data_IF_059810041001
#
_entry.id   IF_059810041001
#
_cell.length_a   1.000
_cell.length_b   1.000
_cell.length_c   1.000
_cell.angle_alpha   90.00
_cell.angle_beta   90.00
_cell.angle_gamma   90.00
#
_symmetry.space_group_name_H-M   'P 1'
#
loop_
_entity.id
_entity.type
_entity.pdbx_description
1 polymer ?
#
# COMPACT_ATOMS: atom_id res chain seq x y z
N UNK A 1 -9.30 -3.72 -8.59
CA UNK A 1 -8.79 -3.01 -7.59
C UNK A 1 -10.17 -3.02 -6.71
N UNK A 2 -10.55 -4.39 -5.52
CA UNK A 2 -11.11 -4.00 -4.50
C UNK A 2 -10.82 -3.65 -3.20
N UNK A 3 -11.68 -3.30 -2.55
CA UNK A 3 -11.29 -3.67 -1.01
C UNK A 3 -11.30 -5.27 -0.63
N UNK A 4 -10.35 -5.76 0.18
CA UNK A 4 -10.04 -6.74 0.65
C UNK A 4 -9.49 -7.97 -0.46
N UNK A 5 -8.85 -7.28 -1.76
CA UNK A 5 -8.23 -7.95 -2.80
C UNK A 5 -6.75 -8.09 -2.12
N UNK A 6 -6.36 -9.50 -2.14
CA UNK A 6 -4.51 -9.55 -2.37
C UNK A 6 -3.95 -9.44 -3.05
N UNK A 7 -3.21 -8.34 -3.07
CA UNK A 7 -1.89 -7.83 -4.13
C UNK A 7 -0.39 -8.04 -3.65
N UNK A 8 0.28 -7.85 -4.82
CA UNK A 8 1.62 -7.67 -4.62
C UNK A 8 2.20 -6.67 -5.31
N UNK A 9 3.22 -6.10 -5.24
CA UNK A 9 3.80 -5.09 -5.21
C UNK A 9 4.55 -5.32 -6.11
N UNK A 10 4.24 -5.09 -7.87
CA UNK A 10 5.09 -5.71 -9.07
C UNK A 10 6.09 -4.34 -9.65
N UNK A 11 5.65 -3.16 -9.26
CA UNK A 11 6.90 -2.64 -9.68
C UNK A 11 8.07 -1.95 -9.10
N UNK A 12 8.85 -1.57 -8.46
CA UNK A 12 9.99 -1.28 -8.10
C UNK A 12 9.76 0.18 -7.49
N UNK A 13 9.45 0.01 -5.88
CA UNK A 13 8.92 1.28 -4.91
C UNK A 13 9.20 0.91 -4.09
N UNK A 14 9.73 2.52 -3.75
CA UNK A 14 11.02 2.34 -2.29
C UNK A 14 10.22 2.88 -1.19
N UNK A 15 10.03 2.31 -0.25
CA UNK A 15 9.54 3.24 1.49
C UNK A 15 10.44 3.64 2.26
N UNK A 16 10.10 4.65 3.21
CA UNK A 16 11.18 4.98 3.99
C UNK A 16 10.33 4.93 5.15
N UNK A 17 9.01 4.88 5.28
CA UNK A 17 8.02 4.49 6.55
C UNK A 17 7.94 2.95 7.03
N UNK A 18 8.83 2.01 6.55
CA UNK A 18 9.22 0.13 7.05
C UNK A 18 9.40 0.45 8.75
N UNK A 19 8.61 -0.06 9.47
CA UNK A 19 8.68 -0.26 10.99
C UNK A 19 9.75 -0.76 10.95
N UNK A 20 10.53 -1.43 10.75
CA UNK A 20 11.81 -2.56 10.61
C UNK A 20 12.67 -1.49 10.17
N UNK A 21 12.56 -0.81 9.43
CA UNK A 21 13.95 0.11 8.40
C UNK A 21 13.08 1.77 8.33
N UNK A 22 13.09 2.64 9.79
CA UNK A 22 12.57 3.39 9.50
C UNK A 22 13.72 4.91 8.99
N UNK A 23 13.12 5.41 8.26
CA UNK A 23 13.95 6.69 7.43
C UNK A 23 15.13 5.93 7.07
N UNK A 24 15.01 4.78 6.76
CA UNK A 24 16.07 4.05 5.79
C UNK A 24 15.35 3.49 4.17
N UNK A 25 15.66 3.70 3.13
CA UNK A 25 15.05 3.46 1.93
C UNK A 25 14.99 1.66 1.94
N UNK A 26 13.99 1.27 1.73
CA UNK A 26 13.64 0.00 1.89
C UNK A 26 12.62 -0.09 0.23
N UNK A 27 13.38 -1.25 -0.16
CA UNK A 27 12.56 -1.77 -1.65
C UNK A 27 11.52 -3.07 -1.18
N UNK A 28 10.26 -2.15 -1.81
CA UNK A 28 8.52 -2.97 -1.47
C UNK A 28 8.74 -3.88 -2.43
N UNK A 29 9.69 -4.05 -3.66
CA UNK A 29 9.15 -4.76 -4.34
C UNK A 29 9.08 -6.09 -4.26
N UNK A 30 8.00 -6.92 -4.11
CA UNK A 30 7.85 -8.56 -4.07
C UNK A 30 6.89 -8.60 -2.88
N UNK A 31 6.62 -7.40 -1.95
CA UNK A 31 5.91 -7.14 -0.81
C UNK A 31 4.19 -7.56 -0.99
N UNK A 32 3.70 -8.48 -0.50
CA UNK A 32 2.27 -9.10 -0.53
C UNK A 32 1.30 -7.95 0.82
N UNK A 33 0.13 -7.93 0.53
CA UNK A 33 -0.67 -6.89 1.01
C UNK A 33 -2.41 -7.00 0.92
N UNK A 34 -3.04 -6.59 1.70
CA UNK A 34 -4.14 -6.65 1.00
C UNK A 34 -5.11 -5.02 1.24
N UNK A 35 -5.78 -4.87 0.07
CA UNK A 35 -6.60 -3.42 -0.30
C UNK A 35 -7.24 -2.88 0.94
N UNK A 36 -7.05 -2.19 1.59
CA UNK A 36 -8.01 -1.71 2.73
C UNK A 36 -8.77 -0.52 2.82
N UNK A 37 -8.25 0.36 1.19
CA UNK A 37 -9.02 1.27 0.97
C UNK A 37 -8.53 1.59 -0.45
N UNK A 38 -9.63 2.01 -1.37
CA UNK A 38 -9.66 2.78 -2.68
C UNK A 38 -10.24 4.34 -2.57
N UNK A 39 -9.20 5.24 -2.44
CA UNK A 39 -9.72 6.44 -2.19
C UNK A 39 -10.33 7.47 -3.94
N UNK A 40 -11.58 7.26 -3.98
CA UNK A 40 -12.57 8.10 -4.67
C UNK A 40 -12.80 9.14 -3.99
N UNK A 41 -13.48 9.12 -3.04
CA UNK A 41 -14.58 10.33 -2.67
C UNK A 41 -13.69 10.61 -1.12
N UNK A 42 -14.25 11.36 -0.56
CA UNK A 42 -14.15 11.69 1.18
C UNK A 42 -15.63 12.46 0.85
N UNK A 43 -16.32 11.82 2.12
CA UNK A 43 -17.70 12.26 2.39
C UNK A 43 -18.55 12.53 1.46
N UNK A 44 -18.42 11.83 0.01
CA UNK A 44 -18.94 12.14 -0.81
C UNK A 44 -18.91 13.11 -1.51
N UNK A 45 -17.80 13.84 -1.50
CA UNK A 45 -16.81 14.71 -2.00
C UNK A 45 -15.66 14.37 -3.04
N UNK A 46 -15.51 14.32 -3.94
CA UNK A 46 -14.47 13.66 -5.25
C UNK A 46 -13.39 13.94 -4.29
N UNK A 47 -12.61 13.20 -4.36
CA UNK A 47 -10.89 13.86 -4.13
C UNK A 47 -9.93 13.11 -5.23
N UNK A 48 -8.71 13.66 -5.22
CA UNK A 48 -7.98 13.98 -6.23
C UNK A 48 -6.39 12.84 -5.96
N UNK A 49 -6.43 12.22 -5.08
CA UNK A 49 -5.48 10.76 -4.67
C UNK A 49 -4.81 10.83 -5.37
N UNK A 50 -3.77 11.05 -5.93
CA UNK A 50 -2.20 10.22 -7.25
C UNK A 50 -2.01 8.68 -6.75
N UNK A 51 -2.09 8.97 -5.49
CA UNK A 51 -2.15 7.08 -5.42
C UNK A 51 -3.05 6.34 -4.01
N UNK A 52 -4.03 6.18 -5.55
CA UNK A 52 -5.86 5.54 -4.13
C UNK A 52 -5.77 4.43 -3.63
N UNK A 53 -4.64 3.70 -4.14
CA UNK A 53 -4.81 2.18 -3.50
C UNK A 53 -4.10 2.17 -2.28
N UNK A 54 -4.98 1.92 -0.60
CA UNK A 54 -4.16 2.18 0.19
C UNK A 54 -3.89 0.15 0.62
N UNK A 55 -3.13 0.13 1.06
CA UNK A 55 -2.66 -1.87 0.95
C UNK A 55 -2.08 -1.79 2.25
N UNK A 56 -2.20 -2.44 2.93
CA UNK A 56 -1.78 -3.20 4.32
C UNK A 56 -0.99 -3.92 4.00
N UNK A 57 -0.04 -4.05 4.70
CA UNK A 57 1.25 -5.17 4.87
C UNK A 57 1.26 -5.38 6.30
N UNK A 58 1.57 -6.86 6.74
CA UNK A 58 1.68 -7.44 8.01
C UNK A 58 2.90 -7.45 8.50
N UNK A 59 4.06 -6.74 9.12
CA UNK A 59 5.11 -6.84 9.24
C UNK A 59 5.51 -7.14 10.31
N UNK A 60 6.34 -8.46 10.52
CA UNK A 60 6.64 -9.04 12.01
C UNK A 60 7.27 -7.84 13.10
N UNK A 61 6.59 -8.18 14.14
CA UNK A 61 7.10 -7.45 14.75
C UNK A 61 6.53 -6.20 15.30
N UNK A 62 5.67 -5.26 13.65
CA UNK A 62 4.97 -4.44 13.97
C UNK A 62 3.99 -4.39 14.92
N UNK A 63 3.27 -3.81 15.86
CA UNK A 63 2.12 -3.66 17.04
C UNK A 63 0.81 -3.41 15.56
N UNK A 64 1.11 -2.47 14.69
CA UNK A 64 -0.35 -2.32 13.44
C UNK A 64 0.43 -2.27 11.85
N UNK A 65 -0.16 -3.00 11.43
CA UNK A 65 -0.19 -3.03 9.90
C UNK A 65 0.55 -2.15 9.88
N UNK A 66 1.51 -1.45 8.53
CA UNK A 66 1.96 -0.76 7.98
C UNK A 66 0.98 -0.37 6.37
N UNK A 67 0.50 0.94 6.45
CA UNK A 67 -0.14 1.29 5.16
C UNK A 67 1.22 1.83 4.16
N UNK A 68 0.74 1.57 3.13
CA UNK A 68 1.10 2.54 2.10
C UNK A 68 0.30 2.65 0.62
N UNK A 69 0.21 3.99 0.05
CA UNK A 69 -0.54 4.49 -0.84
C UNK A 69 0.38 4.56 -2.31
N UNK A 70 -0.38 3.26 -2.78
CA UNK A 70 0.26 2.60 -4.21
C UNK A 70 -0.86 3.45 -5.24
N UNK A 71 -0.72 3.14 -6.50
CA UNK A 71 -1.57 2.95 -7.94
C UNK A 71 -1.57 2.06 -8.29
N UNK A 72 -2.33 1.92 -9.24
CA UNK A 72 -2.79 0.27 -9.79
C UNK A 72 -1.93 -0.20 -10.46
N UNK A 73 -0.84 0.41 -11.44
CA UNK A 73 -0.07 0.01 -12.23
C UNK A 73 1.15 -0.74 -11.60
N UNK A 74 1.33 -0.13 -9.46
CA UNK A 74 2.47 -0.41 -9.01
C UNK A 74 2.53 -2.05 -8.77
N UNK A 75 1.10 -2.35 -8.50
CA UNK A 75 0.40 -3.71 -8.07
C UNK A 75 -0.36 -4.98 -9.09
N UNK A 76 0.03 -6.16 -8.54
CA UNK A 76 -0.85 -7.27 -9.29
C UNK A 76 -1.47 -7.70 -8.66
N UNK A 77 -2.87 -8.67 -8.77
CA UNK A 77 -3.71 -9.16 -7.89
C UNK A 77 -2.82 -10.39 -7.58
N UNK A 78 -3.30 -11.35 -6.54
CA UNK A 78 -3.26 -12.65 -6.24
C UNK A 78 -4.30 -13.81 -6.06
#
# INVERSE_FOLDING_TARGET
MNVGDRVRISAPVTFYHHPSHRNQPYDAQGMEGTVAAVLKDWQGRPISANYPVVVEFKIEGAKRPMKAHLTTAELELI
#
